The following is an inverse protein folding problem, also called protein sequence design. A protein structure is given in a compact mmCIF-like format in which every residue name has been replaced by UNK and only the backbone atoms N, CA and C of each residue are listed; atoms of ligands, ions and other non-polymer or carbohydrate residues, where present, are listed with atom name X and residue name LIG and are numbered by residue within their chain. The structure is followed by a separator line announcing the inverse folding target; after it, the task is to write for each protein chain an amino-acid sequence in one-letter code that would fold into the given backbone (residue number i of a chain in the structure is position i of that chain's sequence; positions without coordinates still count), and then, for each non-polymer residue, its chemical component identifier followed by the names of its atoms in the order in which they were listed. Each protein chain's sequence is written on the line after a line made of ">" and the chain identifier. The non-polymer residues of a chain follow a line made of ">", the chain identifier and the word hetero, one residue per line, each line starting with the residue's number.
data_IF_106737433019
#
_entry.id   IF_106737433019
#
_cell.length_a   1.000
_cell.length_b   1.000
_cell.length_c   1.000
_cell.angle_alpha   90.00
_cell.angle_beta   90.00
_cell.angle_gamma   90.00
#
_symmetry.space_group_name_H-M   'P 1'
#
loop_
_entity.id
_entity.type
_entity.pdbx_description
1 polymer ?
#
# COMPACT_ATOMS: atom_id res chain seq x y z
N UNK A 1 -32.61 4.41 2.85
CA UNK A 1 -31.69 5.33 3.33
C UNK A 1 -30.60 4.20 3.74
N UNK A 2 -29.20 4.84 3.42
CA UNK A 2 -28.04 3.81 2.94
C UNK A 2 -27.12 4.45 4.33
N UNK A 3 -27.08 3.80 5.22
CA UNK A 3 -25.98 4.07 6.21
C UNK A 3 -24.60 4.04 5.39
N UNK A 4 -24.13 4.71 4.76
CA UNK A 4 -22.78 4.52 4.73
C UNK A 4 -22.43 4.79 6.00
N UNK A 5 -21.71 3.79 6.94
CA UNK A 5 -20.64 3.25 7.90
C UNK A 5 -19.16 3.95 7.64
N UNK A 6 -18.97 4.57 7.48
CA UNK A 6 -17.54 5.49 7.27
C UNK A 6 -16.69 4.81 8.01
N UNK A 7 -16.60 3.85 9.04
CA UNK A 7 -16.01 3.21 9.87
C UNK A 7 -15.07 2.36 8.95
N UNK A 8 -13.82 2.79 9.44
CA UNK A 8 -12.58 2.02 8.48
C UNK A 8 -13.13 0.24 9.10
N UNK A 9 -11.96 -0.69 8.65
CA UNK A 9 -11.87 -1.73 9.52
C UNK A 9 -11.48 -1.64 11.00
N UNK A 10 -12.37 -2.81 11.48
CA UNK A 10 -12.15 -2.89 12.82
C UNK A 10 -10.71 -3.63 13.15
N UNK A 11 -10.15 -3.26 14.58
CA UNK A 11 -8.91 -4.29 15.12
C UNK A 11 -9.14 -5.54 14.29
N UNK A 12 -10.26 -6.30 14.86
CA UNK A 12 -10.22 -7.93 14.60
C UNK A 12 -10.11 -8.03 12.97
N UNK A 13 -10.68 -7.08 12.00
CA UNK A 13 -10.35 -6.85 10.74
C UNK A 13 -9.46 -7.06 10.32
N UNK A 14 -8.02 -5.80 11.13
CA UNK A 14 -6.90 -6.13 10.34
C UNK A 14 -5.99 -6.88 10.86
N UNK A 15 -6.40 -7.71 12.22
CA UNK A 15 -5.40 -8.79 13.17
C UNK A 15 -6.16 -10.40 11.91
N UNK A 16 -6.95 -10.84 11.70
CA UNK A 16 -7.45 -11.32 10.59
C UNK A 16 -6.78 -11.69 9.17
N UNK A 17 -6.86 -10.32 8.98
CA UNK A 17 -6.33 -10.01 7.24
C UNK A 17 -5.00 -10.37 7.44
N UNK A 18 -4.41 -9.71 8.46
CA UNK A 18 -2.63 -10.17 8.76
C UNK A 18 -2.34 -11.27 8.94
N UNK A 19 -2.89 -12.34 9.32
CA UNK A 19 -2.59 -13.57 9.40
C UNK A 19 -2.75 -14.32 8.18
N UNK A 20 -3.98 -14.30 7.76
CA UNK A 20 -4.63 -14.45 6.20
C UNK A 20 -3.11 -14.15 5.20
N UNK A 21 -3.05 -13.10 5.32
CA UNK A 21 -1.75 -12.41 4.27
C UNK A 21 0.02 -13.23 4.71
N UNK A 22 0.04 -13.19 6.07
CA UNK A 22 1.22 -13.80 6.43
C UNK A 22 1.18 -15.46 5.70
N UNK A 23 -0.11 -16.00 6.22
CA UNK A 23 -0.23 -17.75 5.74
C UNK A 23 -0.05 -17.89 4.17
N UNK A 24 -0.90 -17.13 3.69
CA UNK A 24 -0.82 -17.49 1.77
C UNK A 24 0.30 -16.65 1.15
N UNK A 25 1.22 -15.79 2.01
CA UNK A 25 2.88 -15.74 1.50
C UNK A 25 3.89 -16.52 1.82
N UNK A 26 3.67 -17.15 3.21
CA UNK A 26 4.50 -18.30 3.23
C UNK A 26 4.11 -19.95 2.57
N UNK A 27 3.17 -20.12 2.02
CA UNK A 27 2.92 -21.20 1.22
C UNK A 27 3.06 -20.94 -0.39
N UNK A 28 3.29 -19.16 -0.74
CA UNK A 28 3.86 -19.51 -2.04
C UNK A 28 5.09 -19.09 -1.93
N UNK A 29 6.27 -18.90 -0.86
CA UNK A 29 7.39 -19.10 -0.65
C UNK A 29 7.90 -20.02 -0.84
N UNK A 30 7.13 -21.16 -0.05
CA UNK A 30 7.29 -22.50 -0.46
C UNK A 30 7.26 -23.57 -1.44
N UNK A 31 6.37 -22.66 -2.31
CA UNK A 31 6.22 -23.18 -3.63
C UNK A 31 5.04 -24.47 -3.43
N UNK A 32 4.16 -24.27 -2.50
CA UNK A 32 3.17 -25.48 -2.45
C UNK A 32 2.07 -25.46 -3.01
N UNK A 33 1.86 -24.06 -3.48
CA UNK A 33 0.80 -24.22 -4.72
C UNK A 33 1.63 -24.25 -6.38
N UNK A 34 0.42 -25.88 -6.86
CA UNK A 34 1.39 -26.66 -8.05
C UNK A 34 0.78 -26.17 -9.58
N UNK A 35 -0.39 -24.23 -9.43
CA UNK A 35 -0.64 -24.46 -10.77
C UNK A 35 0.86 -23.61 -12.01
N UNK A 36 0.24 -24.04 -13.08
CA UNK A 36 1.11 -23.87 -13.63
C UNK A 36 1.77 -22.36 -14.28
N UNK A 37 0.73 -21.58 -14.16
CA UNK A 37 0.93 -20.25 -14.27
C UNK A 37 1.52 -19.62 -13.06
N UNK A 38 1.46 -20.34 -11.68
CA UNK A 38 2.15 -19.75 -10.60
C UNK A 38 3.78 -20.03 -10.28
N UNK A 39 3.53 -21.48 -11.05
CA UNK A 39 5.25 -22.07 -10.56
C UNK A 39 6.14 -21.30 -10.99
N UNK A 40 7.67 -21.04 -10.34
CA UNK A 40 8.69 -20.41 -10.78
C UNK A 40 8.00 -18.58 -10.72
N UNK A 41 7.15 -18.45 -10.32
CA UNK A 41 6.38 -16.51 -9.97
C UNK A 41 6.82 -16.14 -8.94
N UNK A 42 7.65 -15.89 -8.28
CA UNK A 42 7.75 -14.82 -7.08
C UNK A 42 6.55 -14.07 -7.23
N UNK A 43 5.40 -14.04 -6.15
CA UNK A 43 4.37 -13.18 -5.66
C UNK A 43 4.50 -12.62 -4.60
N UNK A 44 4.14 -11.51 -4.21
CA UNK A 44 4.25 -10.65 -3.49
C UNK A 44 2.51 -10.22 -3.29
N UNK A 45 2.26 -10.58 -1.76
CA UNK A 45 0.85 -10.41 -1.01
C UNK A 45 1.03 -8.91 -0.38
N UNK A 46 0.68 -7.81 -0.75
CA UNK A 46 1.04 -6.59 -0.37
C UNK A 46 -0.42 -6.49 0.89
N UNK A 47 -1.43 -6.81 0.68
CA UNK A 47 -2.46 -6.52 1.48
C UNK A 47 -3.33 -7.97 1.54
N UNK A 48 -4.43 -7.76 2.60
CA UNK A 48 -5.88 -8.74 2.47
C UNK A 48 -6.66 -8.22 3.01
N UNK A 49 -7.83 -7.85 2.44
CA UNK A 49 -8.54 -6.79 3.24
C UNK A 49 -9.80 -8.31 3.71
N UNK A 50 -10.45 -7.94 4.97
CA UNK A 50 -11.96 -8.81 5.10
C UNK A 50 -13.48 -7.87 5.05
N UNK A 51 -13.95 -8.58 4.68
CA UNK A 51 -15.14 -7.98 4.75
C UNK A 51 -15.85 -7.81 6.39
N UNK A 52 -16.90 -7.12 6.86
CA UNK A 52 -16.98 -7.20 8.05
C UNK A 52 -17.95 -8.48 9.23
N UNK A 53 -18.48 -9.14 8.04
CA UNK A 53 -18.59 -10.35 8.84
C UNK A 53 -17.92 -11.56 8.10
N UNK A 54 -16.60 -11.28 8.27
CA UNK A 54 -15.18 -12.00 8.07
C UNK A 54 -15.97 -13.48 7.22
N UNK A 55 -16.33 -13.26 5.89
CA UNK A 55 -16.91 -14.10 5.20
C UNK A 55 -16.37 -14.13 4.01
N UNK A 56 -15.65 -12.65 3.55
CA UNK A 56 -14.90 -12.52 2.09
C UNK A 56 -13.54 -12.00 2.51
N UNK A 57 -12.67 -12.76 2.08
CA UNK A 57 -10.92 -11.87 1.97
C UNK A 57 -10.90 -11.35 0.23
N UNK A 58 -10.04 -10.49 0.27
CA UNK A 58 -9.11 -9.70 -0.57
C UNK A 58 -8.44 -9.89 -0.28
N UNK A 59 -7.43 -10.52 -1.27
CA UNK A 59 -5.83 -10.49 -1.19
C UNK A 59 -5.23 -9.68 -2.54
N UNK A 60 -4.84 -8.62 -2.61
CA UNK A 60 -3.99 -8.17 -3.16
C UNK A 60 -2.54 -8.52 -3.86
N UNK A 61 -2.26 -8.87 -4.85
CA UNK A 61 -0.96 -9.82 -4.81
C UNK A 61 -0.17 -8.92 -6.33
N UNK A 62 0.93 -8.83 -6.09
CA UNK A 62 1.87 -8.09 -7.32
C UNK A 62 2.88 -9.11 -7.34
N UNK A 63 2.87 -9.91 -8.79
CA UNK A 63 4.00 -10.45 -9.32
C UNK A 63 5.11 -9.33 -9.15
N UNK A 64 6.23 -10.52 -8.78
CA UNK A 64 7.42 -10.04 -9.14
C UNK A 64 8.27 -10.09 -10.69
N UNK A 65 9.06 -9.47 -11.01
CA UNK A 65 9.69 -9.39 -12.63
C UNK A 65 8.92 -8.82 -13.10
N UNK A 66 8.08 -8.08 -13.13
CA UNK A 66 7.29 -7.44 -14.45
C UNK A 66 6.77 -8.56 -15.48
N UNK A 67 5.79 -8.03 -15.97
CA UNK A 67 4.69 -8.86 -17.04
C UNK A 67 4.24 -7.65 -17.81
N UNK A 68 3.49 -8.27 -18.60
CA UNK A 68 2.46 -7.25 -19.25
C UNK A 68 1.03 -7.41 -18.36
N UNK A 69 -0.16 -6.51 -19.00
CA UNK A 69 -1.50 -6.89 -18.27
C UNK A 69 -1.86 -8.59 -18.20
N UNK A 70 -1.69 -9.50 -19.58
CA UNK A 70 -1.81 -10.84 -19.65
C UNK A 70 -1.27 -11.64 -18.97
N UNK A 71 -0.15 -11.61 -19.08
CA UNK A 71 0.80 -12.08 -17.95
C UNK A 71 0.49 -12.17 -16.16
N UNK A 72 0.23 -10.95 -16.02
CA UNK A 72 -0.39 -10.34 -14.31
C UNK A 72 -1.66 -11.26 -14.41
N UNK A 73 -2.37 -11.40 -15.11
CA UNK A 73 -4.29 -12.11 -15.27
C UNK A 73 -3.76 -13.70 -15.64
N UNK A 74 -3.05 -14.33 -15.82
CA UNK A 74 -2.77 -15.68 -16.06
C UNK A 74 -2.45 -15.54 -14.43
N UNK A 75 -1.63 -14.94 -13.99
CA UNK A 75 -1.15 -15.39 -12.16
C UNK A 75 -2.18 -15.52 -11.26
N UNK A 76 -3.29 -14.36 -11.55
CA UNK A 76 -4.35 -13.80 -10.71
C UNK A 76 -5.37 -14.86 -10.93
N UNK A 77 -5.34 -15.36 -12.47
CA UNK A 77 -6.05 -16.40 -13.02
C UNK A 77 -5.94 -17.54 -12.12
N UNK A 78 -4.65 -17.94 -11.83
CA UNK A 78 -3.78 -18.64 -11.63
C UNK A 78 -4.36 -19.44 -9.76
N UNK A 79 -3.93 -17.86 -9.44
CA UNK A 79 -4.61 -17.83 -8.00
C UNK A 79 -5.89 -18.51 -7.07
N UNK A 80 -6.51 -17.35 -8.20
CA UNK A 80 -8.35 -17.93 -8.07
C UNK A 80 -9.02 -19.59 -8.23
N UNK A 81 -7.92 -19.93 -9.15
CA UNK A 81 -8.09 -21.69 -9.06
C UNK A 81 -7.68 -22.20 -8.00
N UNK A 82 -6.07 -21.73 -7.41
CA UNK A 82 -5.94 -22.38 -6.08
C UNK A 82 -6.61 -21.68 -5.07
N UNK A 83 -7.46 -21.04 -5.05
CA UNK A 83 -8.34 -20.41 -3.65
C UNK A 83 -9.25 -21.75 -3.01
N UNK A 84 -9.66 -23.06 -3.13
CA UNK A 84 -10.02 -24.00 -2.74
C UNK A 84 -8.79 -24.67 -1.92
N UNK A 85 -7.15 -24.67 -2.34
CA UNK A 85 -5.97 -24.93 -1.34
C UNK A 85 -6.15 -24.31 -0.09
N UNK A 86 -6.22 -22.89 -0.90
CA UNK A 86 -6.06 -21.59 -0.09
C UNK A 86 -6.59 -22.01 1.70
N UNK A 87 -7.88 -22.00 1.15
CA UNK A 87 -8.75 -22.16 2.41
C UNK A 87 -8.92 -23.47 2.78
N UNK A 88 -8.32 -24.88 2.34
CA UNK A 88 -8.05 -25.58 3.25
C UNK A 88 -6.58 -25.33 3.83
N UNK A 89 -5.42 -24.66 3.63
CA UNK A 89 -4.91 -24.39 4.44
C UNK A 89 -5.13 -23.96 5.90
N UNK A 90 -5.74 -22.80 5.39
CA UNK A 90 -6.31 -21.56 6.71
C UNK A 90 -6.95 -22.28 7.30
N UNK A 91 -8.06 -23.02 7.12
CA UNK A 91 -8.53 -23.94 7.91
C UNK A 91 -8.09 -24.73 8.82
N UNK A 92 -7.03 -25.03 8.51
CA UNK A 92 -5.61 -25.71 9.68
C UNK A 92 -5.30 -24.67 10.47
N UNK A 93 -4.75 -23.68 9.89
CA UNK A 93 -3.91 -22.99 10.41
C UNK A 93 -4.58 -21.60 10.99
N UNK A 94 -5.73 -21.33 11.02
CA UNK A 94 -6.49 -20.31 11.76
C UNK A 94 -7.64 -20.98 12.45
N UNK A 95 -7.73 -20.20 13.55
CA UNK A 95 -8.90 -20.73 14.68
C UNK A 95 -10.55 -20.02 14.52
N UNK A 96 -10.63 -19.95 13.20
CA UNK A 96 -11.96 -19.10 12.61
C UNK A 96 -13.06 -20.37 12.62
N UNK A 97 -14.19 -19.73 13.05
CA UNK A 97 -15.65 -20.23 13.15
C UNK A 97 -15.92 -20.64 11.44
N UNK A 98 -15.41 -19.77 10.75
CA UNK A 98 -15.29 -20.48 9.67
C UNK A 98 -14.57 -19.67 8.61
N UNK A 99 -13.89 -20.08 7.55
CA UNK A 99 -12.57 -19.73 6.93
C UNK A 99 -13.31 -18.57 5.83
N UNK A 100 -13.02 -17.43 5.22
CA UNK A 100 -13.51 -16.61 4.46
C UNK A 100 -12.69 -16.75 2.87
N UNK A 101 -14.26 -17.08 2.38
CA UNK A 101 -13.92 -16.93 0.58
C UNK A 101 -12.70 -16.05 0.01
N UNK A 102 -11.38 -16.32 -0.66
CA UNK A 102 -10.28 -15.62 -0.82
C UNK A 102 -10.85 -15.70 -2.66
N UNK A 103 -10.22 -14.11 -2.66
CA UNK A 103 -10.45 -13.49 -3.99
C UNK A 103 -9.04 -13.06 -4.42
N UNK A 104 -8.37 -13.37 -5.41
CA UNK A 104 -7.01 -12.68 -5.48
C UNK A 104 -7.45 -11.36 -6.81
N UNK A 105 -6.67 -10.23 -6.69
CA UNK A 105 -6.84 -9.41 -7.36
C UNK A 105 -5.34 -8.60 -7.87
N UNK A 106 -4.77 -8.02 -8.55
CA UNK A 106 -3.82 -7.44 -8.56
C UNK A 106 -3.74 -5.78 -7.81
N UNK A 107 -2.68 -6.14 -7.49
CA UNK A 107 -2.51 -4.77 -6.35
C UNK A 107 -1.86 -3.19 -7.96
N UNK A 108 -2.40 -2.32 -7.69
CA UNK A 108 -2.68 -1.45 -9.13
C UNK A 108 -1.82 -0.21 -8.38
N UNK A 109 -1.61 -0.09 -6.87
CA UNK A 109 -1.19 0.79 -6.04
C UNK A 109 0.27 1.33 -6.58
N UNK A 110 0.96 0.28 -6.86
CA UNK A 110 2.45 0.11 -7.30
C UNK A 110 2.56 1.04 -9.04
N UNK A 111 1.67 0.24 -9.42
CA UNK A 111 1.45 0.85 -10.87
C UNK A 111 1.32 2.48 -11.08
N UNK A 112 0.44 2.79 -10.06
CA UNK A 112 -0.13 4.26 -10.00
C UNK A 112 0.85 5.18 -8.87
N UNK A 113 1.91 4.50 -8.48
CA UNK A 113 2.91 5.12 -7.91
C UNK A 113 3.98 5.57 -8.69
N UNK A 114 4.21 4.28 -9.80
CA UNK A 114 5.31 4.48 -10.76
C UNK A 114 4.81 5.38 -11.97
N UNK A 115 3.73 5.52 -12.51
CA UNK A 115 2.84 6.37 -13.24
C UNK A 115 3.47 7.86 -12.67
N UNK A 116 2.60 7.77 -11.40
CA UNK A 116 3.05 9.34 -10.77
C UNK A 116 4.60 9.85 -10.76
N UNK A 117 5.41 8.77 -10.44
CA UNK A 117 6.60 8.89 -10.32
C UNK A 117 7.00 9.23 -12.00
N UNK A 118 6.95 8.33 -13.02
CA UNK A 118 7.11 8.82 -14.55
C UNK A 118 6.25 10.47 -14.80
N UNK A 119 5.81 10.87 -14.17
CA UNK A 119 4.70 11.86 -14.80
C UNK A 119 5.42 13.25 -14.23
N UNK A 120 6.19 13.33 -12.65
CA UNK A 120 7.24 13.58 -11.97
C UNK A 120 8.19 13.89 -12.77
N UNK A 121 8.79 13.15 -13.18
CA UNK A 121 10.40 12.88 -14.00
C UNK A 121 10.33 13.77 -15.63
N UNK A 122 8.79 14.34 -15.97
CA UNK A 122 8.99 14.59 -17.24
C UNK A 122 9.41 16.27 -16.99
N UNK A 123 9.86 16.57 -18.27
CA UNK A 123 10.94 17.91 -17.88
C UNK A 123 9.94 18.86 -17.94
N UNK A 124 8.79 18.81 -18.21
CA UNK A 124 7.75 19.93 -18.22
C UNK A 124 7.14 20.05 -16.77
N UNK A 125 6.84 19.26 -15.96
CA UNK A 125 6.46 18.66 -14.55
C UNK A 125 7.71 19.41 -13.68
N UNK A 126 8.49 18.87 -14.31
CA UNK A 126 9.88 19.35 -13.25
C UNK A 126 10.40 20.68 -13.14
N UNK A 127 10.16 21.53 -14.22
CA UNK A 127 10.02 22.85 -15.13
C UNK A 127 9.06 23.92 -13.62
N UNK A 128 7.89 23.29 -13.74
CA UNK A 128 7.26 23.71 -12.98
C UNK A 128 6.71 23.49 -10.90
N UNK A 129 7.28 22.19 -11.34
CA UNK A 129 8.00 21.80 -9.42
C UNK A 129 8.96 22.96 -8.91
N UNK A 130 9.63 23.20 -9.39
CA UNK A 130 11.40 24.18 -8.95
C UNK A 130 11.19 25.39 -9.51
N UNK A 131 10.00 25.83 -10.31
CA UNK A 131 9.43 27.34 -10.18
C UNK A 131 8.88 27.45 -9.11
N UNK A 132 8.15 26.49 -8.47
CA UNK A 132 6.87 26.97 -6.92
C UNK A 132 7.99 26.67 -6.13
N UNK A 133 8.67 25.52 -5.98
CA UNK A 133 9.71 25.92 -4.74
C UNK A 133 10.80 26.98 -4.60
N UNK A 134 10.95 27.88 -5.99
CA UNK A 134 11.93 28.91 -5.29
C UNK A 134 10.67 30.23 -4.83
N UNK A 135 9.08 29.97 -5.16
CA UNK A 135 8.85 31.03 -5.07
C UNK A 135 7.94 30.71 -2.92
N UNK A 136 8.47 29.79 -2.83
CA UNK A 136 8.22 29.60 -1.55
C UNK A 136 9.54 29.67 -0.75
N UNK A 137 10.60 29.60 -1.28
CA UNK A 137 12.18 29.67 -0.34
C UNK A 137 11.98 31.70 -0.36
N UNK A 138 11.79 32.24 -1.25
CA UNK A 138 11.67 33.71 -1.47
C UNK A 138 10.74 34.45 -0.81
N UNK A 139 9.32 33.63 -0.52
CA UNK A 139 8.38 34.22 0.83
C UNK A 139 9.00 33.87 1.74
N UNK A 140 9.18 33.07 2.21
CA UNK A 140 10.07 32.76 3.49
C UNK A 140 11.29 33.71 3.95
N UNK A 141 11.93 34.03 2.85
CA UNK A 141 12.68 35.08 3.52
C UNK A 141 12.57 36.51 3.39
N UNK A 142 11.32 37.12 3.27
CA UNK A 142 10.99 38.29 3.11
C UNK A 142 10.02 38.47 4.23
N UNK A 143 9.38 37.05 4.88
CA UNK A 143 9.03 37.15 6.33
C UNK A 143 9.75 37.52 7.55
N UNK A 144 11.24 36.75 7.22
CA UNK A 144 12.36 36.83 8.56
C UNK A 144 13.41 38.17 8.22
N UNK A 145 13.05 39.11 7.65
CA UNK A 145 13.80 40.35 7.84
C UNK A 145 12.89 41.73 8.32
N UNK A 146 12.09 41.27 9.13
CA UNK A 146 11.82 42.32 9.91
C UNK A 146 11.62 42.61 11.36
N UNK A 147 12.25 41.90 11.79
CA UNK A 147 12.41 41.74 13.44
C UNK A 147 13.54 42.08 13.71
N UNK A 148 14.73 43.27 13.47
CA UNK A 148 15.41 43.37 13.31
C UNK A 148 14.83 44.01 15.26
N UNK A 149 15.64 43.47 16.31
CA UNK A 149 15.68 43.88 17.62
C UNK A 149 15.96 44.48 18.08
N UNK A 150 15.70 45.84 18.31
CA UNK A 150 17.02 47.28 18.45
C UNK A 150 16.81 46.90 20.01
N UNK A 151 17.76 46.36 20.50
CA UNK A 151 18.43 45.87 21.81
C UNK A 151 18.74 47.57 22.67
N UNK A 152 17.80 47.84 23.54
CA UNK A 152 18.61 49.50 24.11
C UNK A 152 20.34 49.59 24.82
N UNK A 153 20.86 50.21 24.29
CA UNK A 153 22.24 50.48 25.48
C UNK A 153 21.89 51.00 26.97
N UNK A 154 21.73 49.92 27.40
CA UNK A 154 21.93 50.56 29.41
C UNK A 154 23.85 50.84 29.68
N UNK A 155 23.06 52.18 29.38
CA UNK A 155 24.94 53.18 30.07
C UNK A 155 24.63 52.95 30.94
N UNK A 156 25.45 51.94 31.94
CA UNK A 156 26.17 51.61 33.04
C UNK A 156 27.15 52.66 33.43
N UNK A 157 26.67 53.62 33.80
CA UNK A 157 27.49 54.68 34.70
C UNK A 157 26.90 54.79 36.18
N UNK A 158 27.52 54.43 37.12
CA UNK A 158 27.85 54.57 38.54
C UNK A 158 29.17 54.03 39.39
N UNK A 159 30.06 54.91 39.48
CA UNK A 159 30.29 55.57 40.44
C UNK A 159 30.80 54.21 41.77
#
# INVERSE_FOLDING_TARGET
>A
MVRRDSKGPTQRQLRVGEEIRHSIAWALERGEVRDHAIVGVAITVTEVRISPDLKNATAFVTPLGGGDKEAVKAVIDGLNRAAPFFRRMLAKQLELRAVPRINFIPDVSFDKASEMDALMRRPDVARDLRSMAKDWDEKDRDESGSDAIEVPDTDLDGA
#
